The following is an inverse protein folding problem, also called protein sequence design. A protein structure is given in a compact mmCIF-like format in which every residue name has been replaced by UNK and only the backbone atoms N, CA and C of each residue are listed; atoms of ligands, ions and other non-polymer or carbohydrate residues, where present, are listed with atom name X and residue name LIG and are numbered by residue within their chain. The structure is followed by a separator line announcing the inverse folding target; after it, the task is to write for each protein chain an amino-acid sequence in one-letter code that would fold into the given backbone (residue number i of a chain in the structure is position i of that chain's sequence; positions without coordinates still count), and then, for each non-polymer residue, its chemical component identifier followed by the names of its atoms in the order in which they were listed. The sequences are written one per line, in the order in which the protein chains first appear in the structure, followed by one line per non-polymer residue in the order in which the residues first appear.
data_IF_366042814372
#
_entry.id   IF_366042814372
#
_cell.length_a   1.000
_cell.length_b   1.000
_cell.length_c   1.000
_cell.angle_alpha   90.00
_cell.angle_beta   90.00
_cell.angle_gamma   90.00
#
_symmetry.space_group_name_H-M   'P 1'
#
loop_
_entity.id
_entity.type
_entity.pdbx_description
1 polymer ?
#
# COMPACT_ATOMS: atom_id res chain seq x y z
N UNK A 1 -3.00 7.27 -5.83
CA UNK A 1 -4.31 6.88 -5.55
C UNK A 1 -5.28 7.44 -4.93
N UNK A 2 -6.93 7.67 -4.91
CA UNK A 2 -7.62 8.14 -4.01
C UNK A 2 -8.52 7.29 -4.06
N UNK A 3 -9.60 6.30 -3.11
CA UNK A 3 -10.54 5.45 -3.29
C UNK A 3 -11.87 6.30 -3.19
N UNK A 4 -12.97 5.99 -4.01
CA UNK A 4 -14.37 6.81 -3.68
C UNK A 4 -15.08 6.65 -2.98
N UNK A 5 -14.47 5.69 -1.91
CA UNK A 5 -15.17 4.75 -0.49
C UNK A 5 -15.03 6.10 0.69
N UNK A 6 -16.38 5.76 1.46
CA UNK A 6 -16.73 6.67 2.66
C UNK A 6 -15.76 6.60 3.80
N UNK A 7 -15.84 7.58 4.22
CA UNK A 7 -14.33 7.92 5.15
C UNK A 7 -14.58 7.36 6.36
N UNK A 8 -15.39 6.51 6.55
CA UNK A 8 -15.31 5.43 7.85
C UNK A 8 -14.71 4.31 7.50
N UNK A 9 -14.47 4.01 5.71
CA UNK A 9 -13.98 2.57 5.22
C UNK A 9 -12.63 3.18 4.76
N UNK A 10 -12.38 4.25 5.02
CA UNK A 10 -10.55 4.96 4.57
C UNK A 10 -9.77 5.53 5.23
N UNK A 11 -10.63 5.12 6.87
CA UNK A 11 -10.08 5.79 8.22
C UNK A 11 -9.57 5.17 9.03
N UNK A 12 -8.49 5.26 9.58
CA UNK A 12 -8.15 4.18 10.81
C UNK A 12 -7.81 5.65 12.37
N UNK A 13 -8.61 5.36 13.06
CA UNK A 13 -7.77 5.90 14.05
C UNK A 13 -7.40 5.73 15.19
N UNK A 14 -5.96 6.23 15.45
CA UNK A 14 -4.93 5.37 16.64
C UNK A 14 -4.30 6.19 17.70
N UNK A 15 -4.75 6.20 18.51
CA UNK A 15 -4.80 7.10 19.73
C UNK A 15 -5.75 8.09 19.64
N UNK A 16 -5.42 9.27 19.48
CA UNK A 16 -5.72 10.72 19.05
C UNK A 16 -5.82 11.18 17.26
N UNK A 17 -5.02 10.28 16.73
CA UNK A 17 -4.73 10.58 15.31
C UNK A 17 -5.35 10.05 14.36
N UNK A 18 -6.33 10.36 13.44
CA UNK A 18 -6.60 10.26 12.29
C UNK A 18 -5.81 9.61 10.89
N UNK A 19 -5.76 8.72 10.13
CA UNK A 19 -4.98 8.23 9.40
C UNK A 19 -6.24 7.34 8.49
N UNK A 20 -5.54 8.26 7.75
CA UNK A 20 -5.98 7.42 5.73
C UNK A 20 -5.42 5.85 5.66
N UNK A 21 -6.24 5.24 5.23
CA UNK A 21 -6.20 3.51 5.03
C UNK A 21 -5.57 3.81 3.67
N UNK A 22 -4.34 2.52 3.87
CA UNK A 22 -3.38 2.25 2.68
C UNK A 22 -4.32 1.00 2.11
N UNK A 23 -3.90 1.07 0.76
CA UNK A 23 -4.34 -0.11 -0.18
C UNK A 23 -3.47 -0.50 -1.01
N UNK A 24 -2.70 -1.84 -0.90
CA UNK A 24 -1.74 -2.53 -1.96
C UNK A 24 -2.11 -3.49 -3.15
N UNK A 25 -2.43 -2.56 -4.47
CA UNK A 25 -2.93 -3.05 -5.53
C UNK A 25 -1.91 -3.83 -6.11
N UNK A 26 -2.01 -5.10 -6.88
CA UNK A 26 -1.28 -5.97 -7.61
C UNK A 26 -2.02 -6.51 -8.84
N UNK A 27 -1.68 -6.39 -10.18
CA UNK A 27 -2.21 -6.43 -11.11
C UNK A 27 -1.85 -8.03 -11.73
N UNK A 28 -2.81 -9.18 -11.87
CA UNK A 28 -2.81 -10.46 -11.63
C UNK A 28 -2.20 -10.79 -13.06
N UNK A 29 -2.20 -9.72 -13.97
CA UNK A 29 -1.59 -9.62 -15.63
C UNK A 29 -0.63 -9.62 -16.05
N UNK A 30 0.41 -9.40 -14.85
CA UNK A 30 1.56 -8.71 -15.13
C UNK A 30 3.11 -9.67 -14.84
N UNK A 31 3.63 -9.90 -15.64
CA UNK A 31 4.54 -10.39 -15.41
C UNK A 31 5.70 -10.84 -14.43
N UNK A 32 4.86 -9.86 -13.46
CA UNK A 32 5.92 -9.40 -12.59
C UNK A 32 5.17 -9.60 -11.24
N UNK A 33 4.11 -10.60 -11.35
CA UNK A 33 2.78 -10.55 -10.03
C UNK A 33 3.76 -11.09 -9.26
N UNK A 34 4.46 -11.83 -9.22
CA UNK A 34 4.70 -12.67 -8.14
C UNK A 34 5.75 -11.85 -6.73
N UNK A 35 6.56 -10.73 -7.55
CA UNK A 35 7.51 -9.82 -7.55
C UNK A 35 6.86 -8.90 -6.20
N UNK A 36 5.56 -8.66 -7.21
CA UNK A 36 4.83 -7.67 -7.04
C UNK A 36 4.07 -7.67 -5.54
N UNK A 37 3.94 -8.52 -5.71
CA UNK A 37 3.03 -9.46 -4.51
C UNK A 37 3.70 -9.53 -3.35
N UNK A 38 5.41 -9.93 -3.22
CA UNK A 38 5.88 -10.20 -2.34
C UNK A 38 5.86 -8.85 -1.44
N UNK A 39 6.54 -7.97 -2.53
CA UNK A 39 6.99 -6.73 -2.00
C UNK A 39 5.79 -6.14 -1.64
N UNK A 40 4.13 -6.12 -1.88
CA UNK A 40 3.13 -5.86 -1.29
C UNK A 40 2.82 -5.99 -0.04
N UNK A 41 2.96 -7.17 0.02
CA UNK A 41 2.81 -8.38 1.47
C UNK A 41 3.88 -7.88 2.50
N UNK A 42 5.02 -7.58 1.62
CA UNK A 42 5.92 -7.15 3.15
C UNK A 42 5.72 -5.75 3.53
N UNK A 43 5.14 -5.09 2.85
CA UNK A 43 4.77 -3.40 3.35
C UNK A 43 3.82 -3.13 3.84
N UNK A 44 2.55 -4.67 3.45
CA UNK A 44 1.05 -4.16 4.81
C UNK A 44 1.71 -4.70 5.50
N UNK A 45 2.92 -5.99 6.25
CA UNK A 45 3.45 -6.79 7.52
C UNK A 45 3.76 -5.76 8.00
N UNK A 46 5.29 -4.52 7.60
CA UNK A 46 5.71 -4.07 7.71
C UNK A 46 4.55 -2.27 8.41
N UNK A 47 3.79 -2.35 7.82
CA UNK A 47 3.06 -1.02 8.25
C UNK A 47 2.16 -1.07 9.36
N UNK A 48 1.60 -2.60 9.17
CA UNK A 48 0.48 -3.08 10.42
C UNK A 48 1.34 -3.22 11.82
N UNK A 49 2.85 -3.55 11.82
CA UNK A 49 3.28 -3.95 13.13
C UNK A 49 3.47 -2.08 13.49
N UNK A 50 3.93 -1.35 13.03
CA UNK A 50 4.11 -0.14 13.61
C UNK A 50 1.94 1.11 13.86
N UNK A 51 1.76 1.00 12.86
CA UNK A 51 0.07 0.82 12.41
C UNK A 51 -0.65 0.19 12.19
N UNK A 52 -1.43 -0.27 13.40
CA UNK A 52 -2.27 -1.30 13.10
C UNK A 52 -3.36 -1.24 12.06
N UNK A 53 -4.03 -1.87 11.25
CA UNK A 53 -5.73 -1.18 10.76
C UNK A 53 -5.40 -0.13 9.96
N UNK A 54 -4.02 0.52 9.50
CA UNK A 54 -4.17 1.27 8.84
C UNK A 54 -3.74 0.88 7.06
N UNK A 55 -3.29 -0.51 7.11
CA UNK A 55 -3.40 -1.23 6.26
C UNK A 55 -4.49 -1.68 5.73
N UNK A 56 -4.96 -1.54 4.81
CA UNK A 56 -6.48 -2.80 4.53
C UNK A 56 -6.11 -3.96 3.61
N UNK A 57 -4.71 -4.28 3.50
CA UNK A 57 -4.10 -5.53 3.22
C UNK A 57 -4.04 -4.93 1.39
N UNK A 58 -3.60 -6.03 0.90
CA UNK A 58 -2.99 -6.48 -0.33
C UNK A 58 -4.55 -7.19 -1.56
N UNK A 59 -4.98 -5.95 -2.58
CA UNK A 59 -5.65 -6.35 -3.31
C UNK A 59 -5.11 -7.09 -4.85
N UNK A 60 -5.59 -7.71 -5.28
CA UNK A 60 -5.19 -8.57 -6.59
C UNK A 60 -6.26 -8.27 -7.20
N UNK A 61 -6.17 -7.88 -8.56
CA UNK A 61 -6.78 -7.23 -9.39
C UNK A 61 -6.66 -8.54 -10.94
N UNK A 62 -7.80 -9.03 -11.19
CA UNK A 62 -7.70 -9.50 -12.80
C UNK A 62 -7.72 -8.99 -14.19
N UNK A 63 -7.90 -9.63 -14.46
CA UNK A 63 -8.43 -9.20 -16.22
C UNK A 63 -9.44 -8.50 -16.29
N UNK A 64 -10.19 -8.52 -15.73
CA UNK A 64 -11.43 -8.44 -15.48
C UNK A 64 -11.85 -6.81 -14.74
N UNK A 65 -10.69 -6.59 -14.27
CA UNK A 65 -10.94 -4.87 -13.88
C UNK A 65 -10.04 -4.23 -14.43
N UNK A 66 -9.59 -4.20 -15.85
CA UNK A 66 -8.88 -3.67 -16.57
C UNK A 66 -7.54 -4.91 -16.98
N UNK A 67 -6.62 -4.17 -17.41
CA UNK A 67 -5.56 -5.32 -18.31
C UNK A 67 -4.70 -5.73 -17.02
N UNK A 68 -4.88 -5.93 -16.35
CA UNK A 68 -4.50 -6.41 -14.65
C UNK A 68 -2.70 -5.72 -14.29
N UNK A 69 -2.40 -5.12 -15.27
CA UNK A 69 -0.83 -4.36 -15.62
C UNK A 69 -0.57 -3.25 -14.53
N UNK A 70 -1.39 -2.18 -14.62
CA UNK A 70 -0.92 -1.18 -13.49
C UNK A 70 -0.04 -0.27 -14.25
N UNK A 71 0.63 -0.20 -15.45
CA UNK A 71 2.16 -0.30 -15.74
C UNK A 71 2.80 -0.88 -14.58
N UNK A 72 2.74 -1.82 -13.66
CA UNK A 72 3.49 -2.68 -12.97
C UNK A 72 4.76 -3.83 -14.39
N UNK A 73 4.23 -4.21 -14.72
CA UNK A 73 5.33 -4.62 -15.87
C UNK A 73 6.13 -3.84 -16.38
N UNK A 74 6.53 -2.36 -16.22
CA UNK A 74 7.87 -1.49 -16.11
C UNK A 74 9.01 -1.77 -15.60
N UNK A 75 8.39 -2.74 -14.48
CA UNK A 75 9.48 -2.74 -13.41
C UNK A 75 9.12 -4.14 -13.06
N UNK A 76 10.68 -4.96 -12.08
CA UNK A 76 10.36 -6.33 -11.19
C UNK A 76 10.00 -5.85 -10.11
N UNK A 77 9.61 -4.81 -9.37
CA UNK A 77 8.84 -4.41 -8.43
C UNK A 77 8.58 -3.12 -8.35
N UNK A 78 6.80 -3.09 -8.60
CA UNK A 78 6.13 -2.10 -8.49
C UNK A 78 4.98 -2.50 -7.95
N UNK A 79 4.13 -1.64 -7.90
CA UNK A 79 2.45 -1.94 -6.99
C UNK A 79 2.20 -0.47 -6.99
N UNK A 80 0.76 -0.72 -6.70
CA UNK A 80 -0.10 0.60 -6.96
C UNK A 80 -0.89 0.74 -5.61
N UNK A 81 -0.54 1.91 -5.19
CA UNK A 81 -1.05 2.06 -3.65
C UNK A 81 -1.97 3.34 -3.18
N UNK A 82 -3.59 2.68 -2.84
CA UNK A 82 -4.17 3.61 -2.84
C UNK A 82 -4.23 4.30 -1.67
N UNK A 83 -4.17 5.69 -1.37
CA UNK A 83 -3.88 6.10 0.11
C UNK A 83 -5.28 6.82 0.21
N UNK A 84 -5.90 6.24 1.12
CA UNK A 84 -7.47 7.00 1.67
C UNK A 84 -8.27 6.81 0.61
N UNK A 85 -9.46 7.85 1.13
CA UNK A 85 -10.36 8.15 -0.04
C UNK A 85 -10.63 9.74 -0.01
N UNK A 86 -11.53 10.36 -1.15
CA UNK A 86 -11.74 11.43 -1.33
C UNK A 86 -12.05 12.13 -0.21
N UNK A 87 -13.00 11.51 0.30
CA UNK A 87 -13.36 12.31 1.81
C UNK A 87 -11.93 12.40 2.84
N UNK A 88 -10.78 12.06 3.00
CA UNK A 88 -9.95 12.08 3.88
C UNK A 88 -9.16 13.48 3.63
N UNK A 89 -8.88 14.29 4.75
CA UNK A 89 -8.02 15.40 4.61
C UNK A 89 -6.53 15.31 4.25
N UNK A 90 -6.07 16.38 3.79
CA UNK A 90 -4.62 16.30 3.29
C UNK A 90 -4.16 15.92 4.86
N UNK A 91 -4.13 16.02 6.31
CA UNK A 91 -3.43 15.54 7.30
C UNK A 91 -3.56 14.63 7.31
N UNK A 92 -4.78 13.46 7.09
CA UNK A 92 -4.86 12.40 7.11
C UNK A 92 -3.85 11.67 5.93
N UNK A 93 -4.06 11.90 4.69
CA UNK A 93 -3.07 11.66 3.87
C UNK A 93 -1.44 11.73 4.49
N UNK A 94 -1.17 12.96 4.71
CA UNK A 94 -0.18 13.01 5.31
C UNK A 94 0.59 12.46 5.85
N UNK A 95 0.02 12.34 7.32
CA UNK A 95 0.34 10.89 8.04
C UNK A 95 0.43 9.61 7.91
N UNK A 96 -0.72 9.25 6.65
CA UNK A 96 -0.04 7.95 6.20
C UNK A 96 0.59 7.78 4.70
N UNK A 97 1.18 8.57 4.54
CA UNK A 97 2.37 8.75 3.48
C UNK A 97 3.53 8.43 4.32
N UNK A 98 3.59 9.48 5.30
CA UNK A 98 4.60 9.13 6.34
C UNK A 98 5.32 8.02 7.08
N UNK A 99 3.72 7.43 7.02
CA UNK A 99 3.87 5.86 7.97
C UNK A 99 4.36 5.25 6.44
N UNK A 100 3.94 5.25 5.52
CA UNK A 100 4.56 4.35 4.26
C UNK A 100 6.14 4.61 3.92
N UNK A 101 6.29 5.50 4.16
CA UNK A 101 8.01 6.43 3.74
C UNK A 101 8.82 5.27 4.96
N UNK A 102 8.48 5.24 6.08
CA UNK A 102 8.72 4.67 7.29
C UNK A 102 9.30 3.04 6.80
N UNK A 103 8.02 2.29 6.12
CA UNK A 103 8.04 1.54 6.52
C UNK A 103 8.82 1.16 5.32
N UNK A 104 8.78 1.74 3.69
CA UNK A 104 9.94 1.33 2.95
C UNK A 104 11.04 1.58 3.51
N UNK A 105 11.23 2.19 4.11
CA UNK A 105 12.72 2.75 4.50
C UNK A 105 13.37 1.18 5.34
N UNK A 106 12.46 0.49 6.26
CA UNK A 106 12.59 -0.41 7.02
C UNK A 106 12.67 -1.59 6.36
N UNK A 107 11.54 -1.70 4.86
CA UNK A 107 11.60 -2.97 4.39
C UNK A 107 13.26 -2.72 3.75
N UNK A 108 13.53 -1.90 3.00
CA UNK A 108 15.01 -1.64 1.98
C UNK A 108 16.09 -1.94 3.14
N UNK A 109 15.92 -1.39 4.18
CA UNK A 109 17.20 -1.76 5.33
C UNK A 109 17.09 -3.27 5.77
N UNK A 110 16.53 -3.49 5.97
CA UNK A 110 16.08 -5.56 6.21
C UNK A 110 16.95 -5.94 4.88
N UNK A 111 16.38 -5.75 3.76
CA UNK A 111 16.94 -6.16 2.91
C UNK A 111 18.30 -6.03 2.69
N UNK A 112 19.01 -4.90 2.52
CA UNK A 112 20.28 -5.11 2.55
C UNK A 112 20.95 -5.68 3.51
N UNK A 113 20.78 -5.86 4.99
CA UNK A 113 21.53 -6.36 6.13
C UNK A 113 21.42 -8.06 5.80
N UNK A 114 20.60 -8.17 5.02
CA UNK A 114 20.45 -9.66 4.73
C UNK A 114 21.56 -10.19 3.31
N UNK A 115 21.45 -9.18 2.58
CA UNK A 115 22.27 -9.19 1.32
C UNK A 115 23.72 -8.02 1.49
N UNK A 116 23.62 -7.97 2.70
CA UNK A 116 25.08 -7.25 3.04
C UNK A 116 26.07 -8.14 3.64
#
# INVERSE_FOLDING_TARGET
HRDSARKNVTTKIIGDKSYAKLAFVVGKGNKNYEKNLQLATALHETISKKYPGVSRGVIQKGFQTGNGVYNQDLSGQAILIEVGGVDNTEEELNRSIDALAKAFGEYFWQAEKVNG
#
